data_IF_486381748972
#
_entry.id   IF_486381748972
#
_cell.length_a   1.000
_cell.length_b   1.000
_cell.length_c   1.000
_cell.angle_alpha   90.00
_cell.angle_beta   90.00
_cell.angle_gamma   90.00
#
_symmetry.space_group_name_H-M   'P 1'
#
loop_
_entity.id
_entity.type
_entity.pdbx_description
1 polymer ?
#
# COMPACT_ATOMS: atom_id res chain seq x y z
N UNK A 1 7.94 22.82 -6.60
CA UNK A 1 7.98 21.88 -6.27
C UNK A 1 7.37 20.33 -6.49
N UNK A 2 7.69 19.55 -7.23
CA UNK A 2 6.87 18.09 -7.03
C UNK A 2 6.93 17.29 -6.08
N UNK A 3 5.47 17.79 -5.17
CA UNK A 3 5.09 17.34 -3.51
C UNK A 3 5.57 15.50 -3.67
N UNK A 4 6.23 14.87 -2.57
CA UNK A 4 6.51 13.67 -2.46
C UNK A 4 4.63 13.00 -1.82
N UNK A 5 4.11 13.73 -1.10
CA UNK A 5 3.02 13.90 -0.71
C UNK A 5 2.51 15.37 -0.56
N UNK A 6 1.14 15.38 -1.13
CA UNK A 6 0.41 17.09 -0.23
C UNK A 6 0.38 16.60 1.29
N UNK A 7 0.98 17.42 2.18
CA UNK A 7 1.11 17.42 3.80
C UNK A 7 -0.20 17.99 3.93
N UNK A 8 -1.16 18.61 3.28
CA UNK A 8 -2.70 18.74 3.43
C UNK A 8 -3.35 18.31 2.67
N UNK A 9 -4.19 17.12 3.49
CA UNK A 9 -5.46 16.65 3.18
C UNK A 9 -6.57 18.18 2.81
N UNK A 10 -7.08 17.50 1.35
CA UNK A 10 -8.17 18.50 0.87
C UNK A 10 -9.41 18.01 1.95
N UNK A 11 -10.42 18.89 1.78
CA UNK A 11 -11.66 18.87 2.68
C UNK A 11 -12.29 17.98 2.11
N UNK A 12 -12.44 16.38 2.61
CA UNK A 12 -13.13 15.23 2.05
C UNK A 12 -12.13 14.24 0.81
N UNK A 13 -10.61 14.32 1.70
CA UNK A 13 -9.80 13.07 0.92
C UNK A 13 -9.72 12.46 1.82
N UNK A 14 -10.26 11.32 1.19
CA UNK A 14 -10.14 9.73 2.22
C UNK A 14 -8.12 9.25 2.52
N UNK A 15 -8.06 9.44 3.80
CA UNK A 15 -6.39 9.03 3.69
C UNK A 15 -6.39 7.03 2.84
N UNK A 16 -5.28 7.22 2.31
CA UNK A 16 -5.23 6.05 1.47
C UNK A 16 -4.95 4.88 2.35
N UNK A 17 -4.49 5.15 3.98
CA UNK A 17 -4.18 3.67 4.60
C UNK A 17 -6.08 3.16 4.43
N UNK A 18 -6.78 4.46 4.61
CA UNK A 18 -8.54 4.21 5.47
C UNK A 18 -9.33 3.38 3.98
N UNK A 19 -9.12 4.01 2.44
CA UNK A 19 -9.68 3.41 1.34
C UNK A 19 -9.71 1.91 1.81
N UNK A 20 -11.34 1.87 1.11
CA UNK A 20 -11.57 0.16 1.65
C UNK A 20 -11.58 -0.56 0.24
N UNK A 21 -11.00 -1.37 0.02
CA UNK A 21 -10.68 -2.63 -1.01
C UNK A 21 -10.83 -3.47 -0.44
N UNK A 22 -12.25 -4.23 -1.56
CA UNK A 22 -12.66 -5.71 -1.37
C UNK A 22 -11.49 -6.74 -1.59
N UNK A 23 -11.92 -7.67 -0.51
CA UNK A 23 -10.93 -8.81 -0.04
C UNK A 23 -11.38 -9.97 -0.97
N UNK A 24 -12.36 -9.97 -1.49
CA UNK A 24 -13.16 -11.58 -2.36
C UNK A 24 -13.02 -10.81 -3.70
N UNK A 25 -12.75 -9.63 -4.22
CA UNK A 25 -13.05 -9.16 -5.34
C UNK A 25 -11.73 -10.40 -6.11
N UNK A 26 -11.80 -10.80 -7.32
CA UNK A 26 -10.81 -11.75 -8.49
C UNK A 26 -10.23 -10.92 -9.11
N UNK A 27 -10.80 -9.38 -9.36
CA UNK A 27 -10.13 -8.39 -10.12
C UNK A 27 -8.61 -8.30 -9.61
N UNK A 28 -7.64 -8.05 -10.66
CA UNK A 28 -6.44 -7.45 -10.36
C UNK A 28 -6.23 -6.48 -9.34
N UNK A 29 -7.28 -5.06 -10.11
CA UNK A 29 -7.42 -3.75 -9.49
C UNK A 29 -7.59 -3.32 -7.97
N UNK A 30 -8.35 -4.29 -7.30
CA UNK A 30 -8.18 -3.60 -5.63
C UNK A 30 -6.94 -4.76 -5.09
N UNK A 31 -6.34 -5.93 -5.82
CA UNK A 31 -5.18 -6.34 -5.17
C UNK A 31 -3.93 -5.61 -5.61
N UNK A 32 -3.65 -4.90 -6.25
CA UNK A 32 -2.83 -4.12 -6.66
C UNK A 32 -2.90 -3.32 -5.64
N UNK A 33 -4.15 -2.39 -5.60
CA UNK A 33 -4.00 -1.04 -4.68
C UNK A 33 -3.63 -1.46 -3.44
N UNK A 34 -4.21 -2.73 -2.87
CA UNK A 34 -3.83 -3.00 -1.48
C UNK A 34 -1.87 -3.23 -1.15
N UNK A 35 -1.46 -3.99 -2.38
CA UNK A 35 -0.08 -3.84 -2.26
C UNK A 35 0.59 -2.72 -1.85
N UNK A 36 -0.35 -1.26 -2.56
CA UNK A 36 -0.07 0.44 -2.95
C UNK A 36 -0.57 0.63 -1.61
N UNK A 37 -1.52 0.19 -0.52
CA UNK A 37 -2.03 0.86 0.35
C UNK A 37 -1.11 0.44 1.50
N UNK A 38 -0.26 -0.59 1.44
CA UNK A 38 0.46 -1.44 2.12
C UNK A 38 1.83 -0.26 2.14
N UNK A 39 2.56 -0.65 0.87
CA UNK A 39 4.03 1.05 0.90
C UNK A 39 3.73 1.97 1.57
N UNK A 40 1.92 2.38 1.38
CA UNK A 40 2.13 3.77 1.51
C UNK A 40 1.92 3.77 3.26
N UNK A 41 1.65 3.08 3.32
CA UNK A 41 1.20 3.03 5.08
C UNK A 41 2.93 2.43 5.60
N UNK A 42 3.46 2.21 5.25
CA UNK A 42 5.01 1.59 5.73
C UNK A 42 6.02 2.78 5.76
N UNK A 43 6.20 3.28 6.13
CA UNK A 43 7.02 4.47 6.37
C UNK A 43 8.52 4.40 5.73
N UNK A 44 9.25 2.95 6.14
CA UNK A 44 9.83 2.84 5.86
C UNK A 44 10.73 2.38 4.56
N UNK A 45 9.59 1.31 3.79
CA UNK A 45 9.62 0.82 2.58
C UNK A 45 9.09 1.95 1.44
N UNK A 46 8.21 3.15 2.34
CA UNK A 46 7.93 4.00 1.65
C UNK A 46 8.73 4.95 0.75
N UNK A 47 10.05 5.34 2.15
CA UNK A 47 10.87 6.37 1.90
C UNK A 47 12.13 5.17 0.78
N UNK A 48 12.18 4.06 1.08
CA UNK A 48 13.20 3.46 0.02
C UNK A 48 12.53 3.39 -1.52
N UNK A 49 11.16 3.19 -1.83
CA UNK A 49 10.63 3.36 -3.16
C UNK A 49 11.11 4.70 -3.52
N UNK A 50 10.38 5.79 -2.45
CA UNK A 50 10.60 7.65 -3.04
C UNK A 50 12.12 7.99 -3.86
N UNK A 51 13.15 7.36 -2.50
CA UNK A 51 14.53 7.53 -2.96
C UNK A 51 14.91 6.78 -4.53
N UNK A 52 14.67 5.62 -4.82
CA UNK A 52 14.41 5.19 -6.30
C UNK A 52 13.64 6.14 -7.13
N UNK A 53 12.51 6.45 -7.01
CA UNK A 53 11.70 7.53 -7.79
C UNK A 53 12.33 8.77 -8.26
N UNK A 54 12.91 9.27 -6.76
CA UNK A 54 13.82 10.53 -7.03
C UNK A 54 15.15 10.68 -8.24
N UNK A 55 15.11 9.32 -8.71
CA UNK A 55 16.45 9.29 -9.62
C UNK A 55 15.67 8.65 -11.21
N UNK A 56 14.09 9.03 -11.45
CA UNK A 56 13.39 9.32 -12.08
C UNK A 56 13.01 10.63 -12.90
N UNK A 57 13.51 11.74 -11.92
CA UNK A 57 13.13 13.17 -11.92
C UNK A 57 14.01 13.66 -12.77
N UNK A 58 13.71 14.10 -14.10
CA UNK A 58 14.35 15.00 -15.32
C UNK A 58 15.87 15.40 -14.69
N UNK A 59 16.94 15.19 -15.03
CA UNK A 59 18.15 16.44 -15.14
C UNK A 59 17.92 16.82 -16.29
N UNK A 60 18.00 18.08 -16.13
CA UNK A 60 17.52 19.33 -17.80
C UNK A 60 19.13 19.38 -17.87
N UNK A 61 20.05 19.06 -19.21
CA UNK A 61 21.04 19.71 -19.82
C UNK A 61 20.91 20.92 -20.10
N UNK A 62 21.64 21.85 -18.90
CA UNK A 62 22.12 23.09 -19.69
C UNK A 62 23.41 23.29 -19.89
N UNK A 63 23.53 24.09 -20.93
CA UNK A 63 24.96 24.40 -21.56
C UNK A 63 26.06 24.33 -20.25
N UNK A 64 26.08 24.06 -19.08
CA UNK A 64 26.91 24.53 -18.03
C UNK A 64 27.00 22.68 -17.40
N UNK A 65 26.15 21.92 -17.71
CA UNK A 65 26.25 20.72 -16.92
C UNK A 65 24.97 19.89 -16.79
N UNK A 66 25.18 18.62 -16.42
CA UNK A 66 23.43 18.07 -16.21
C UNK A 66 23.74 18.65 -14.79
N UNK A 67 22.56 19.31 -14.48
CA UNK A 67 21.54 19.95 -13.60
C UNK A 67 20.33 19.46 -13.41
N UNK A 68 19.94 18.83 -12.44
CA UNK A 68 18.68 18.61 -11.54
C UNK A 68 17.61 19.78 -12.00
N UNK A 69 16.93 19.65 -13.05
CA UNK A 69 15.58 20.41 -13.00
C UNK A 69 15.26 20.88 -11.84
N UNK A 70 15.47 22.40 -11.99
CA UNK A 70 14.90 23.17 -11.39
C UNK A 70 13.67 23.62 -11.21
N UNK A 71 13.51 23.31 -9.68
CA UNK A 71 11.35 22.89 -9.30
C UNK A 71 10.87 23.78 -9.55
N UNK A 72 11.24 25.16 -9.34
CA UNK A 72 11.26 26.35 -9.12
C UNK A 72 10.01 26.98 -10.44
N UNK A 73 10.95 26.76 -11.96
CA UNK A 73 10.94 27.62 -12.59
C UNK A 73 9.41 26.54 -13.98
N UNK A 74 8.46 25.96 -13.47
CA UNK A 74 7.43 25.45 -14.43
C UNK A 74 6.40 25.02 -13.76
N UNK A 75 5.64 24.16 -14.18
CA UNK A 75 4.24 23.86 -14.55
C UNK A 75 3.69 22.79 -13.70
N UNK A 76 3.70 22.65 -12.16
CA UNK A 76 3.22 21.75 -11.50
C UNK A 76 3.07 20.63 -12.23
N UNK A 77 3.83 19.34 -11.91
CA UNK A 77 3.99 18.74 -12.47
C UNK A 77 3.14 17.54 -11.62
N UNK A 78 2.71 15.95 -12.33
CA UNK A 78 2.24 14.95 -11.35
C UNK A 78 3.11 14.53 -9.83
N UNK A 79 2.62 14.26 -8.87
CA UNK A 79 3.44 13.97 -7.90
C UNK A 79 3.87 12.68 -7.96
N UNK A 80 5.03 12.06 -7.61
CA UNK A 80 5.97 11.03 -7.59
C UNK A 80 5.17 9.93 -6.86
N UNK A 81 3.76 9.72 -5.93
CA UNK A 81 2.77 8.96 -5.73
C UNK A 81 2.18 8.61 -6.79
N UNK A 82 1.53 9.56 -7.45
CA UNK A 82 0.63 9.27 -8.74
C UNK A 82 1.56 8.86 -9.71
N UNK A 83 2.52 9.09 -10.16
CA UNK A 83 3.37 8.70 -11.32
C UNK A 83 3.69 6.85 -10.71
N UNK A 84 4.08 6.48 -9.82
CA UNK A 84 4.01 4.93 -8.65
C UNK A 84 3.09 4.36 -8.93
N UNK A 85 1.78 4.88 -8.63
CA UNK A 85 0.28 4.19 -8.41
C UNK A 85 0.03 3.70 -10.16
N UNK A 86 0.24 4.69 -10.87
CA UNK A 86 -0.30 4.75 -12.33
C UNK A 86 0.77 3.52 -13.06
N UNK A 87 1.97 3.75 -12.80
CA UNK A 87 3.38 3.12 -13.12
C UNK A 87 2.96 1.46 -13.23
N UNK A 88 2.76 1.42 -11.57
CA UNK A 88 2.47 -0.22 -10.75
C UNK A 88 1.08 -0.76 -11.67
N UNK A 89 -0.28 -0.01 -11.27
CA UNK A 89 -1.21 -0.16 -12.46
C UNK A 89 -1.08 -0.73 -13.66
N UNK A 90 0.07 0.15 -14.84
CA UNK A 90 0.01 -0.45 -16.05
C UNK A 90 0.99 -1.71 -16.08
N UNK A 91 1.62 -1.72 -15.35
CA UNK A 91 2.75 -3.05 -15.32
C UNK A 91 1.85 -4.45 -15.01
N UNK A 92 0.91 -4.71 -13.86
CA UNK A 92 -0.25 -4.89 -13.24
C UNK A 92 -1.08 -5.84 -13.55
N UNK A 93 -1.51 -4.85 -14.47
CA UNK A 93 -3.22 -4.92 -15.28
C UNK A 93 -2.19 -5.02 -16.97
N UNK A 94 -1.66 -5.21 -17.26
CA UNK A 94 -0.42 -4.87 -18.31
C UNK A 94 -1.55 -3.92 -19.70
N UNK A 95 -1.42 -3.04 -19.32
CA UNK A 95 -2.09 -1.79 -19.87
C UNK A 95 -1.64 -0.95 -20.83
N UNK A 96 -2.18 -0.59 -22.08
CA UNK A 96 -1.16 0.22 -22.52
C UNK A 96 -1.98 1.91 -22.09
N UNK A 97 -1.42 3.29 -22.48
CA UNK A 97 -1.21 3.92 -22.05
C UNK A 97 -2.79 5.04 -22.07
N UNK A 98 -3.61 4.62 -22.82
CA UNK A 98 -4.82 5.20 -23.02
C UNK A 98 -5.80 4.48 -22.42
N UNK A 99 -5.68 2.68 -21.82
CA UNK A 99 -6.49 2.41 -20.63
C UNK A 99 -5.83 2.89 -19.14
N UNK A 100 -5.11 3.10 -19.24
CA UNK A 100 -4.87 3.66 -17.61
C UNK A 100 -4.77 5.15 -17.63
N UNK A 101 -4.79 5.92 -18.18
CA UNK A 101 -5.11 7.27 -19.06
C UNK A 101 -7.14 7.34 -18.20
N UNK A 102 -7.84 6.34 -18.75
CA UNK A 102 -9.46 6.07 -18.15
C UNK A 102 -9.42 5.59 -17.38
N UNK A 103 -8.75 4.63 -16.71
CA UNK A 103 -8.55 4.36 -15.45
C UNK A 103 -8.17 5.24 -14.18
N UNK A 104 -7.56 6.50 -14.56
CA UNK A 104 -7.08 7.49 -14.14
C UNK A 104 -8.08 8.61 -13.67
N UNK A 105 -8.86 8.74 -14.82
CA UNK A 105 -10.16 9.63 -14.78
C UNK A 105 -11.89 9.09 -14.44
N UNK A 106 -11.83 7.79 -14.84
CA UNK A 106 -12.79 7.71 -14.17
C UNK A 106 -13.01 6.65 -12.99
N UNK A 107 -11.86 6.01 -13.13
CA UNK A 107 -12.37 4.86 -11.89
C UNK A 107 -11.87 5.26 -10.54
N UNK A 108 -13.16 5.33 -9.95
CA UNK A 108 -13.20 6.04 -8.36
C UNK A 108 -12.19 5.59 -7.24
N UNK A 109 -12.14 4.46 -7.67
CA UNK A 109 -10.89 3.90 -6.43
C UNK A 109 -9.77 3.98 -6.98
N UNK A 110 -9.55 4.27 -8.17
CA UNK A 110 -8.21 4.66 -8.84
C UNK A 110 -8.06 6.17 -8.21
N UNK A 111 -9.21 6.76 -8.38
CA UNK A 111 -9.17 8.45 -8.31
C UNK A 111 -9.04 8.81 -6.61
N UNK A 112 -9.05 8.26 -5.87
CA UNK A 112 -9.36 8.32 -4.69
C UNK A 112 -7.52 7.99 -4.11
N UNK A 113 -6.64 6.67 -5.16
CA UNK A 113 -5.51 6.57 -4.67
C UNK A 113 -4.54 7.68 -5.21
N UNK A 114 -4.82 8.96 -6.17
CA UNK A 114 -4.46 9.79 -6.89
C UNK A 114 -4.39 11.02 -5.46
N UNK A 115 -5.17 11.01 -4.86
CA UNK A 115 -5.78 12.19 -4.26
C UNK A 115 -6.83 12.88 -4.39
N UNK A 116 -7.74 11.66 -5.32
CA UNK A 116 -8.65 12.68 -6.38
C UNK A 116 -9.70 12.41 -5.93
N UNK A 117 -10.42 12.46 -4.17
CA UNK A 117 -11.74 12.25 -3.92
C UNK A 117 -12.43 13.21 -3.62
N UNK A 118 -12.50 14.53 -3.79
CA UNK A 118 -13.05 15.20 -3.41
C UNK A 118 -14.35 15.44 -4.44
N UNK A 119 -15.56 16.02 -4.13
CA UNK A 119 -16.79 16.32 -4.67
C UNK A 119 -16.87 17.32 -6.12
N UNK A 120 -15.61 17.99 -5.77
CA UNK A 120 -15.36 19.20 -6.87
C UNK A 120 -13.97 19.17 -7.09
N UNK A 121 -13.63 17.80 -7.41
CA UNK A 121 -12.39 18.03 -7.61
C UNK A 121 -12.71 17.40 -9.70
N UNK A 122 -12.29 18.33 -10.51
CA UNK A 122 -12.50 18.25 -12.41
C UNK A 122 -10.80 18.05 -12.77
N UNK A 123 -10.11 17.53 -11.82
CA UNK A 123 -8.74 17.06 -12.29
C UNK A 123 -8.90 15.66 -13.10
N UNK A 124 -8.16 16.11 -14.61
CA UNK A 124 -8.39 15.22 -15.05
C UNK A 124 -6.55 15.11 -16.24
N UNK A 125 -6.32 13.68 -16.40
CA UNK A 125 -4.95 13.47 -16.86
C UNK A 125 -5.10 13.21 -18.22
N UNK A 126 -4.31 14.24 -18.99
CA UNK A 126 -4.29 14.45 -20.54
C UNK A 126 -2.96 13.09 -21.12
N UNK A 127 -3.47 12.23 -21.94
CA UNK A 127 -2.85 11.24 -22.14
C UNK A 127 -1.20 11.77 -22.61
N UNK A 128 -1.03 12.85 -23.09
CA UNK A 128 0.48 12.97 -23.48
C UNK A 128 1.46 13.00 -21.82
N UNK A 129 0.88 13.82 -20.99
CA UNK A 129 0.68 13.85 -19.48
C UNK A 129 0.79 12.46 -19.00
N UNK A 130 0.17 11.45 -19.44
CA UNK A 130 0.37 10.01 -18.79
C UNK A 130 1.15 9.18 -19.44
N UNK A 131 1.87 9.30 -20.74
CA UNK A 131 2.80 8.89 -21.97
C UNK A 131 3.79 9.04 -21.07
N UNK A 132 4.33 10.47 -21.19
CA UNK A 132 5.69 11.41 -20.84
C UNK A 132 6.19 11.00 -19.59
N UNK A 133 5.43 10.70 -18.17
CA UNK A 133 5.84 10.11 -17.00
C UNK A 133 5.90 8.74 -16.89
N UNK A 134 5.11 7.85 -17.52
CA UNK A 134 5.18 6.80 -17.28
C UNK A 134 6.02 5.66 -18.27
N UNK A 135 6.85 6.79 -19.40
CA UNK A 135 8.00 6.27 -20.23
C UNK A 135 8.94 6.40 -19.21
N UNK A 136 9.25 7.25 -18.13
CA UNK A 136 10.54 7.10 -17.49
C UNK A 136 10.28 5.91 -16.32
N UNK A 137 9.50 4.56 -16.63
CA UNK A 137 9.88 3.54 -16.14
C UNK A 137 10.28 2.49 -16.77
N UNK A 138 12.05 2.72 -16.34
CA UNK A 138 12.47 1.34 -17.20
C UNK A 138 12.59 0.40 -16.73
N UNK A 139 12.81 -0.83 -17.16
CA UNK A 139 12.44 -1.80 -16.73
C UNK A 139 13.61 -2.38 -15.29
N UNK A 140 14.32 -1.54 -15.16
CA UNK A 140 15.66 -1.88 -14.36
C UNK A 140 15.22 -0.82 -13.16
N UNK A 141 14.20 -0.24 -12.98
CA UNK A 141 13.62 0.91 -12.16
C UNK A 141 12.78 0.11 -11.33
N UNK A 142 11.78 -0.44 -12.23
CA UNK A 142 10.79 -1.74 -11.94
C UNK A 142 10.78 -3.00 -11.46
N UNK A 143 12.42 -3.07 -12.00
CA UNK A 143 12.78 -4.13 -10.91
C UNK A 143 13.25 -3.74 -9.56
N UNK A 144 13.76 -2.61 -9.38
CA UNK A 144 14.74 -1.95 -8.30
C UNK A 144 13.12 -1.94 -7.04
N UNK A 145 12.09 -1.25 -7.62
CA UNK A 145 10.96 -1.04 -6.79
C UNK A 145 10.75 -2.45 -6.40
N UNK A 146 10.32 -3.91 -7.21
CA UNK A 146 9.86 -4.84 -6.91
C UNK A 146 10.57 -5.45 -6.14
N UNK A 147 12.11 -5.42 -6.05
CA UNK A 147 12.64 -6.20 -5.23
C UNK A 147 12.79 -5.52 -3.46
N UNK A 148 12.41 -4.04 -3.80
CA UNK A 148 12.19 -3.24 -2.50
C UNK A 148 10.25 -3.96 -1.93
N UNK A 149 9.46 -3.98 -2.90
CA UNK A 149 8.07 -4.55 -2.30
C UNK A 149 8.59 -6.00 -1.95
N UNK A 150 9.00 -7.17 -2.54
CA UNK A 150 8.99 -8.62 -2.38
C UNK A 150 10.02 -8.86 -1.14
N UNK A 151 10.84 -7.59 -0.90
CA UNK A 151 11.43 -7.93 0.76
C UNK A 151 10.73 -7.59 1.51
N UNK A 152 9.76 -6.21 1.16
CA UNK A 152 9.25 -5.92 2.30
C UNK A 152 7.80 -6.97 2.51
N UNK A 153 7.15 -7.92 1.81
CA UNK A 153 6.20 -8.82 1.94
C UNK A 153 7.30 -9.73 2.92
N UNK A 154 8.21 -10.20 2.14
CA UNK A 154 8.81 -11.36 3.08
C UNK A 154 9.00 -10.99 4.34
N UNK A 155 9.23 -9.91 4.93
CA UNK A 155 9.52 -9.63 6.17
C UNK A 155 8.18 -9.45 7.09
N UNK A 156 7.23 -8.87 6.49
CA UNK A 156 5.52 -8.54 6.74
C UNK A 156 4.63 -10.20 6.78
N UNK A 157 4.94 -11.53 5.94
CA UNK A 157 4.86 -12.51 6.23
C UNK A 157 5.39 -13.14 6.99
N UNK A 158 6.78 -13.09 6.97
CA UNK A 158 7.74 -13.66 8.56
C UNK A 158 6.61 -13.11 9.74
N UNK A 159 7.01 -12.04 9.74
CA UNK A 159 6.12 -10.93 11.29
C UNK A 159 4.76 -11.95 11.60
N UNK A 160 4.07 -11.95 10.53
CA UNK A 160 2.42 -12.39 10.86
C UNK A 160 2.72 -14.03 10.83
N UNK A 161 3.71 -14.83 10.80
CA UNK A 161 3.46 -16.72 11.05
C UNK A 161 4.55 -16.62 12.08
N UNK A 162 5.36 -15.78 12.63
CA UNK A 162 6.23 -15.54 14.06
C UNK A 162 4.84 -14.92 15.04
N UNK A 163 3.66 -14.47 14.63
CA UNK A 163 2.89 -14.11 15.37
C UNK A 163 1.71 -15.37 15.44
N UNK A 164 1.40 -15.35 14.42
CA UNK A 164 0.89 -16.77 14.50
C UNK A 164 1.16 -17.84 15.56
N UNK A 165 2.14 -17.91 15.47
CA UNK A 165 2.75 -19.41 15.97
C UNK A 165 3.04 -19.33 17.66
N UNK A 166 3.04 -17.73 17.56
CA UNK A 166 3.14 -17.56 19.69
C UNK A 166 1.82 -17.36 20.09
N UNK A 167 0.69 -16.89 19.03
CA UNK A 167 -0.50 -17.10 19.73
C UNK A 167 -0.81 -18.53 19.98
N UNK A 168 -0.56 -19.24 18.85
CA UNK A 168 -0.57 -20.87 19.02
C UNK A 168 0.22 -21.49 20.24
N UNK A 169 1.10 -20.92 20.38
CA UNK A 169 1.66 -21.43 21.82
C UNK A 169 1.72 -21.09 23.32
N UNK A 170 0.41 -20.00 23.08
CA UNK A 170 0.23 -19.38 23.73
C UNK A 170 -1.47 -20.03 24.36
N UNK A 171 -1.65 -20.84 23.39
CA UNK A 171 -3.12 -21.31 24.38
C UNK A 171 -2.94 -23.03 24.37
N UNK A 172 -1.27 -23.24 24.68
CA UNK A 172 -1.67 -24.63 25.41
C UNK A 172 -1.00 -24.28 26.37
N UNK A 173 -2.61 -23.43 27.24
CA UNK A 173 -2.51 -24.06 28.85
C UNK A 173 -3.19 -25.28 28.87
N UNK A 174 -2.37 -26.34 29.38
CA UNK A 174 -2.82 -27.53 30.16
C UNK A 174 -3.88 -27.45 31.03
N UNK A 175 -5.20 -27.36 30.70
CA UNK A 175 -6.31 -27.62 32.24
C UNK A 175 -6.00 -29.30 32.18
N UNK A 176 -5.46 -29.70 33.13
CA UNK A 176 -5.19 -31.13 33.87
C UNK A 176 -6.65 -31.41 34.46
N UNK A 177 -7.70 -32.14 33.70
CA UNK A 177 -8.93 -32.40 33.82
C UNK A 177 -9.19 -33.81 34.99
N UNK A 178 -8.08 -33.86 35.84
CA UNK A 178 -8.03 -34.61 36.66
C UNK A 178 -8.40 -33.84 38.02
N UNK A 179 -9.56 -33.59 38.80
CA UNK A 179 -9.67 -33.61 39.91
C UNK A 179 -11.03 -34.26 40.77
N UNK A 180 -10.21 -35.73 40.94
CA UNK A 180 -11.20 -36.47 41.60
C UNK A 180 -12.24 -36.14 42.72
N UNK A 181 -13.32 -36.56 42.50
CA UNK A 181 -14.42 -36.02 43.45
C UNK A 181 -13.95 -37.33 44.39
N UNK A 182 -14.16 -36.53 45.83
CA UNK A 182 -13.71 -37.35 47.31
C UNK A 182 -15.36 -38.10 46.90
N UNK A 183 -15.72 -39.09 47.43
CA UNK A 183 -16.81 -40.09 47.44
C UNK A 183 -16.93 -40.06 49.37
N UNK A 184 -18.36 -39.48 49.34
CA UNK A 184 -18.69 -39.03 50.43
C UNK A 184 -19.05 -40.68 51.72
N UNK A 185 -18.12 -40.66 52.43
CA UNK A 185 -18.13 -41.62 53.29
C UNK A 185 -19.24 -41.91 53.93
N UNK A 186 -19.94 -42.55 54.00
CA UNK A 186 -21.79 -43.00 54.92
C UNK A 186 -20.94 -43.03 56.60
N UNK A 187 -21.60 -41.65 57.35
CA UNK A 187 -21.89 -42.18 58.47
C UNK A 187 -23.48 -42.33 58.81
N UNK A 188 -23.76 -43.45 59.28
CA UNK A 188 -25.07 -43.74 60.11
C UNK A 188 -25.08 -43.61 61.92
N UNK A 189 -25.92 -42.50 61.85
CA UNK A 189 -26.04 -42.22 63.08
C UNK A 189 -27.19 -42.81 63.68
N UNK A 190 -27.37 -43.79 64.66
CA UNK A 190 -27.90 -44.64 65.26
C UNK A 190 -29.08 -43.85 66.00
N UNK A 191 -30.20 -43.78 66.03
CA UNK A 191 -31.08 -43.22 66.97
C UNK A 191 -31.85 -44.14 67.32
N UNK A 192 -31.73 -44.13 68.62
CA UNK A 192 -32.35 -45.03 69.62
C UNK A 192 -33.65 -44.37 69.89
N UNK A 193 -34.75 -45.30 69.51
CA UNK A 193 -35.80 -45.62 70.57
C UNK A 193 -36.64 -47.38 70.00
#
# INVERSE_FOLDING_TARGET
MRKVIEPQMQLGELPIGGIELDPRSRDDIPQILRGLQHLYTTPEVRAEVFAILEELVPERSTETGPEKVDVENGRPGMSQWNLLVLGVLRLGLNADYDRIRELANEHKTIRQFLGHSGWDDDTSYGLQTVRDNLSRFTPEVLDRINQVVVRAGHRALKKAWRTVSSAAVTRSWWRPMFTTRPTPTCCWTRSAR
#
